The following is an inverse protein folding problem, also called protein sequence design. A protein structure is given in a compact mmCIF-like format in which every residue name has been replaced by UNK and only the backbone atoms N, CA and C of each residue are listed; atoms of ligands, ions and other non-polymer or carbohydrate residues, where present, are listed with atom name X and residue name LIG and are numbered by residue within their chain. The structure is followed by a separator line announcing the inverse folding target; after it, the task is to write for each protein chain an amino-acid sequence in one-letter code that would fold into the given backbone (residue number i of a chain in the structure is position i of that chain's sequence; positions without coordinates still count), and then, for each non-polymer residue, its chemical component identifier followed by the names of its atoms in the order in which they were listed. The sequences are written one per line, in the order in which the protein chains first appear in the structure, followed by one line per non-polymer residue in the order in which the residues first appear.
data_IF_742063346369
#
_entry.id   IF_742063346369
#
_cell.length_a   1.000
_cell.length_b   1.000
_cell.length_c   1.000
_cell.angle_alpha   90.00
_cell.angle_beta   90.00
_cell.angle_gamma   90.00
#
_symmetry.space_group_name_H-M   'P 1'
#
loop_
_entity.id
_entity.type
_entity.pdbx_description
1 polymer ?
#
# COMPACT_ATOMS: atom_id res chain seq x y z
N UNK A 1 -9.00 -41.73 15.45
CA UNK A 1 -9.04 -41.28 14.61
C UNK A 1 -7.78 -39.98 14.18
N UNK A 2 -7.47 -40.24 12.91
CA UNK A 2 -6.26 -39.82 12.38
C UNK A 2 -6.39 -37.41 11.76
N UNK A 3 -6.47 -36.99 12.78
CA UNK A 3 -7.22 -35.25 12.61
C UNK A 3 -5.70 -35.03 11.95
N UNK A 4 -6.44 -34.59 10.78
CA UNK A 4 -5.63 -33.72 9.32
C UNK A 4 -5.37 -32.39 9.96
N UNK A 5 -5.33 -31.63 11.51
CA UNK A 5 -4.85 -30.77 11.48
C UNK A 5 -4.06 -29.74 11.05
N UNK A 6 -3.18 -30.08 10.62
CA UNK A 6 -1.98 -29.33 10.14
C UNK A 6 -2.39 -29.41 8.54
N UNK A 7 -2.75 -30.25 8.08
CA UNK A 7 -2.45 -30.18 6.95
C UNK A 7 -3.93 -29.44 6.43
N UNK A 8 -5.11 -29.14 7.62
CA UNK A 8 -6.32 -28.34 6.73
C UNK A 8 -5.34 -26.87 6.93
N UNK A 9 -4.79 -26.53 8.13
CA UNK A 9 -4.00 -25.07 8.46
C UNK A 9 -2.80 -24.72 7.35
N UNK A 10 -2.46 -26.28 6.16
CA UNK A 10 -1.85 -25.82 5.13
C UNK A 10 -2.44 -24.95 4.09
N UNK A 11 -3.98 -25.90 3.98
CA UNK A 11 -5.32 -25.12 2.87
C UNK A 11 -5.27 -23.98 3.33
N UNK A 12 -5.79 -23.62 4.27
CA UNK A 12 -5.86 -22.41 4.22
C UNK A 12 -5.11 -21.50 3.71
N UNK A 13 -3.65 -21.19 3.24
CA UNK A 13 -3.38 -20.57 2.19
C UNK A 13 -3.45 -19.34 2.74
N UNK A 14 -2.82 -19.14 3.70
CA UNK A 14 -2.97 -17.67 4.68
C UNK A 14 -1.53 -16.69 4.68
N UNK A 15 -1.35 -15.67 4.65
CA UNK A 15 0.15 -14.90 4.96
C UNK A 15 0.58 -14.40 6.12
N UNK A 16 1.10 -15.05 7.35
CA UNK A 16 1.87 -13.99 8.16
C UNK A 16 1.12 -15.31 9.38
N UNK A 17 1.44 -15.00 10.46
CA UNK A 17 0.91 -15.78 11.49
C UNK A 17 -0.06 -16.19 12.48
N UNK A 18 -1.00 -17.16 12.43
CA UNK A 18 -2.07 -17.58 12.62
C UNK A 18 -2.01 -17.80 14.40
N UNK A 19 -2.26 -17.32 14.86
CA UNK A 19 -2.12 -17.52 16.78
C UNK A 19 -3.15 -18.01 16.79
N UNK A 20 -3.12 -19.77 17.52
CA UNK A 20 -4.94 -20.13 18.19
C UNK A 20 -4.66 -19.82 19.52
N UNK A 21 -5.57 -19.40 20.57
CA UNK A 21 -5.56 -19.80 21.87
C UNK A 21 -6.61 -20.73 22.05
N UNK A 22 -6.08 -21.26 22.89
CA UNK A 22 -7.64 -22.68 23.57
C UNK A 22 -7.83 -22.29 24.88
N UNK A 23 -8.60 -21.98 25.60
CA UNK A 23 -9.05 -22.18 26.71
C UNK A 23 -10.28 -22.83 27.65
N UNK A 24 -9.94 -23.05 28.21
CA UNK A 24 -11.30 -24.22 28.92
C UNK A 24 -12.44 -23.27 29.47
N UNK A 25 -13.44 -23.65 28.95
CA UNK A 25 -14.53 -22.59 29.78
C UNK A 25 -15.71 -23.62 30.51
N UNK A 26 -16.77 -22.83 30.68
CA UNK A 26 -17.65 -23.30 31.58
C UNK A 26 -18.23 -24.85 31.42
N UNK A 27 -18.69 -25.72 32.33
CA UNK A 27 -19.57 -26.72 31.66
C UNK A 27 -18.66 -27.53 30.31
N UNK A 28 -17.36 -28.14 30.85
CA UNK A 28 -16.32 -28.18 29.56
C UNK A 28 -16.70 -27.98 28.59
N UNK A 29 -17.09 -26.84 27.96
CA UNK A 29 -16.86 -26.34 26.78
C UNK A 29 -15.30 -25.46 26.89
N UNK A 30 -14.88 -25.51 25.04
CA UNK A 30 -13.46 -24.48 24.97
C UNK A 30 -13.93 -23.53 24.20
N UNK A 31 -12.81 -22.65 24.85
CA UNK A 31 -13.26 -21.44 23.79
C UNK A 31 -11.50 -20.78 22.80
N UNK A 32 -12.04 -21.22 21.93
CA UNK A 32 -11.05 -21.07 20.68
C UNK A 32 -10.95 -19.43 20.29
N UNK A 33 -10.06 -18.99 20.46
CA UNK A 33 -9.50 -17.24 20.04
C UNK A 33 -8.35 -17.84 18.81
N UNK A 34 -8.93 -17.28 17.32
CA UNK A 34 -8.15 -17.23 16.84
C UNK A 34 -7.90 -15.92 15.89
N UNK A 35 -6.61 -15.80 15.99
CA UNK A 35 -5.92 -14.21 15.23
C UNK A 35 -5.07 -14.56 14.45
N UNK A 36 -5.32 -13.84 12.89
CA UNK A 36 -3.90 -13.95 11.93
C UNK A 36 -3.17 -12.60 12.28
N UNK A 37 -2.53 -12.93 12.01
CA UNK A 37 -1.15 -11.47 12.05
C UNK A 37 -0.35 -11.34 10.97
N UNK A 38 -0.22 -10.28 10.08
CA UNK A 38 0.30 -10.40 9.01
C UNK A 38 2.02 -9.36 9.25
N UNK A 39 2.78 -9.55 9.74
CA UNK A 39 4.04 -8.06 10.49
C UNK A 39 4.66 -7.18 8.80
N UNK A 40 4.67 -8.32 7.64
CA UNK A 40 4.62 -7.41 6.82
C UNK A 40 3.82 -6.09 6.07
N UNK A 41 2.66 -6.89 6.57
CA UNK A 41 1.43 -5.35 6.35
C UNK A 41 2.37 -4.54 7.01
N UNK A 42 2.86 -3.23 6.99
CA UNK A 42 3.11 -2.50 7.64
C UNK A 42 1.64 -1.20 7.51
N UNK A 43 0.44 -1.40 7.57
CA UNK A 43 -0.49 -0.60 7.87
C UNK A 43 -0.95 -1.42 8.88
N UNK A 44 -1.10 -0.53 10.14
CA UNK A 44 -1.66 -0.10 11.51
C UNK A 44 -3.05 -0.98 11.74
N UNK A 45 -3.58 -0.12 10.64
CA UNK A 45 -5.29 -1.46 10.34
C UNK A 45 -5.11 -2.64 10.54
N UNK A 46 -4.25 -2.96 10.47
CA UNK A 46 -4.04 -4.77 10.85
C UNK A 46 -4.15 -4.91 12.08
N UNK A 47 -3.81 -3.91 13.37
CA UNK A 47 -4.09 -3.94 14.47
C UNK A 47 -5.81 -4.08 14.68
N UNK A 48 -6.71 -3.27 13.99
CA UNK A 48 -8.15 -3.27 14.06
C UNK A 48 -8.86 -4.73 13.31
N UNK A 49 -8.28 -5.50 13.37
CA UNK A 49 -9.11 -6.63 12.62
C UNK A 49 -9.53 -7.71 14.21
N UNK A 50 -10.48 -7.10 14.13
CA UNK A 50 -11.01 -7.94 15.89
C UNK A 50 -10.77 -9.69 15.67
N UNK A 51 -10.28 -10.51 17.01
CA UNK A 51 -9.88 -11.83 16.94
C UNK A 51 -10.94 -12.66 16.72
N UNK A 52 -11.30 -13.83 16.17
CA UNK A 52 -12.62 -14.40 15.85
C UNK A 52 -12.57 -15.35 17.45
N UNK A 53 -13.45 -15.48 18.52
CA UNK A 53 -13.48 -15.99 19.50
C UNK A 53 -14.73 -17.12 19.17
N UNK A 54 -14.20 -18.50 19.57
CA UNK A 54 -15.46 -19.58 19.00
C UNK A 54 -16.03 -19.95 20.86
N UNK A 55 -16.71 -20.36 21.10
CA UNK A 55 -17.18 -21.36 22.38
C UNK A 55 -17.81 -22.29 22.12
N UNK A 56 -17.72 -23.46 22.32
CA UNK A 56 -18.31 -24.54 21.31
C UNK A 56 -17.59 -25.92 22.32
N UNK A 57 -18.24 -27.26 22.20
CA UNK A 57 -17.83 -28.20 22.78
C UNK A 57 -16.42 -28.77 22.26
N UNK A 58 -15.72 -30.29 22.63
CA UNK A 58 -14.76 -30.57 22.03
C UNK A 58 -15.38 -31.02 20.26
N UNK A 59 -16.21 -31.39 20.75
CA UNK A 59 -17.11 -32.25 19.40
C UNK A 59 -17.24 -31.23 18.32
N UNK A 60 -17.95 -30.12 18.65
CA UNK A 60 -18.23 -29.10 17.18
C UNK A 60 -17.10 -29.05 16.82
N UNK A 61 -15.80 -28.59 17.63
CA UNK A 61 -14.37 -27.98 17.44
C UNK A 61 -13.74 -29.13 16.26
N UNK A 62 -13.97 -30.48 16.82
CA UNK A 62 -13.52 -31.69 15.68
C UNK A 62 -14.20 -31.52 14.32
N UNK A 63 -15.34 -31.15 14.77
CA UNK A 63 -16.14 -31.72 13.13
C UNK A 63 -16.74 -30.30 12.12
N UNK A 64 -16.64 -28.90 13.00
CA UNK A 64 -16.95 -27.69 12.41
C UNK A 64 -16.19 -26.84 12.37
N UNK A 65 -14.53 -26.55 13.21
CA UNK A 65 -14.18 -25.51 13.39
C UNK A 65 -13.45 -24.84 11.74
N UNK A 66 -12.45 -25.68 11.56
CA UNK A 66 -12.12 -25.53 10.14
C UNK A 66 -13.28 -24.90 8.71
N UNK A 67 -14.46 -25.35 8.61
CA UNK A 67 -15.42 -24.38 8.00
C UNK A 67 -15.15 -23.44 8.46
N UNK A 68 -15.92 -23.44 10.05
CA UNK A 68 -16.29 -22.05 10.71
C UNK A 68 -14.82 -21.04 10.10
N UNK A 69 -13.43 -21.33 10.37
CA UNK A 69 -12.41 -20.08 10.23
C UNK A 69 -11.85 -20.26 9.19
N UNK A 70 -11.83 -21.23 7.69
CA UNK A 70 -11.84 -21.16 6.65
C UNK A 70 -11.76 -19.53 6.21
N UNK A 71 -13.27 -19.29 5.83
CA UNK A 71 -13.90 -18.30 5.51
C UNK A 71 -13.34 -16.87 6.05
N UNK A 72 -13.65 -16.17 7.28
CA UNK A 72 -12.65 -15.50 7.60
C UNK A 72 -11.50 -15.32 7.54
N UNK A 73 -10.85 -16.31 7.73
CA UNK A 73 -9.11 -16.55 8.04
C UNK A 73 -8.58 -16.23 6.40
N UNK A 74 -9.55 -16.70 5.61
CA UNK A 74 -8.81 -15.85 3.97
C UNK A 74 -8.98 -14.75 3.85
N UNK A 75 -10.26 -14.13 4.25
CA UNK A 75 -11.13 -12.73 4.18
C UNK A 75 -9.62 -11.66 4.39
N UNK A 76 -9.36 -11.94 5.80
CA UNK A 76 -8.13 -11.19 6.74
C UNK A 76 -6.80 -11.61 6.06
N UNK A 77 -6.50 -12.60 5.42
CA UNK A 77 -5.62 -12.74 4.67
C UNK A 77 -5.47 -12.00 3.84
N UNK A 78 -6.46 -12.08 2.68
CA UNK A 78 -6.50 -11.03 1.25
C UNK A 78 -6.72 -9.74 1.75
N UNK A 79 -7.25 -9.66 2.56
CA UNK A 79 -7.50 -7.93 3.06
C UNK A 79 -5.64 -7.39 3.66
N UNK A 80 -5.03 -8.16 4.22
CA UNK A 80 -3.56 -7.91 4.47
C UNK A 80 -2.76 -8.00 3.29
N UNK A 81 -2.73 -8.67 2.85
CA UNK A 81 -2.08 -8.78 1.39
C UNK A 81 -2.61 -7.62 0.33
N UNK A 82 -3.37 -7.16 0.17
CA UNK A 82 -3.93 -6.57 -0.02
C UNK A 82 -3.61 -4.88 0.32
N UNK A 83 -3.78 -4.98 1.47
CA UNK A 83 -3.14 -3.67 1.90
C UNK A 83 -1.55 -3.06 1.73
N UNK A 84 -1.34 -4.13 2.16
CA UNK A 84 0.18 -4.15 1.42
C UNK A 84 0.85 -4.02 0.28
N UNK A 85 0.38 -4.24 -1.02
CA UNK A 85 0.46 -4.29 -2.23
C UNK A 85 -0.07 -2.98 -2.30
N UNK A 86 -0.95 -2.65 -1.99
CA UNK A 86 -1.70 -0.75 -1.89
C UNK A 86 -0.41 0.15 -1.68
N UNK A 87 -0.19 -0.02 -0.42
CA UNK A 87 0.65 0.74 0.48
C UNK A 87 1.78 0.66 -0.59
N UNK A 88 2.59 -0.35 -1.01
CA UNK A 88 3.82 0.04 -2.08
C UNK A 88 3.27 0.26 -3.18
N UNK A 89 2.06 0.20 -3.86
CA UNK A 89 2.03 1.19 -4.92
C UNK A 89 1.49 2.44 -4.79
N UNK A 90 1.02 2.53 -3.37
CA UNK A 90 0.85 4.33 -3.20
C UNK A 90 2.78 5.37 -3.13
N UNK A 91 3.46 4.21 -2.37
CA UNK A 91 4.99 4.67 -2.41
C UNK A 91 5.39 5.05 -3.27
N UNK A 92 5.45 4.11 -4.58
CA UNK A 92 5.81 3.98 -5.81
C UNK A 92 5.10 5.44 -6.56
N UNK A 93 4.17 5.17 -6.59
CA UNK A 93 3.21 6.54 -7.34
C UNK A 93 3.56 7.79 -6.66
N UNK A 94 3.47 8.08 -5.60
CA UNK A 94 4.35 9.00 -4.70
C UNK A 94 5.87 9.16 -4.82
N UNK A 95 6.58 8.90 -5.14
CA UNK A 95 8.02 8.79 -5.64
C UNK A 95 8.09 8.90 -7.37
N UNK A 96 6.88 7.86 -7.95
CA UNK A 96 6.95 8.47 -9.41
C UNK A 96 7.04 10.26 -9.68
N UNK A 97 5.88 10.75 -8.75
CA UNK A 97 4.74 11.62 -8.73
C UNK A 97 5.92 12.89 -8.21
N UNK A 98 6.96 12.78 -7.09
CA UNK A 98 8.33 13.63 -6.70
C UNK A 98 9.10 13.88 -7.71
N UNK A 99 9.61 12.36 -8.60
CA UNK A 99 10.46 12.56 -9.38
C UNK A 99 9.85 13.22 -10.60
N UNK A 100 8.61 13.39 -10.90
CA UNK A 100 8.01 13.94 -12.34
C UNK A 100 7.94 15.70 -12.01
N UNK A 101 7.79 15.67 -10.73
CA UNK A 101 8.06 17.41 -10.00
C UNK A 101 9.36 18.15 -9.59
N UNK A 102 9.89 17.29 -9.29
CA UNK A 102 12.04 17.86 -9.40
C UNK A 102 12.27 17.95 -10.88
N UNK A 103 11.72 16.82 -12.38
CA UNK A 103 12.36 16.98 -13.17
C UNK A 103 11.80 18.21 -13.96
N UNK A 104 10.65 18.29 -13.91
CA UNK A 104 9.52 19.55 -14.35
C UNK A 104 10.48 20.93 -13.52
N UNK A 105 10.68 21.18 -12.10
CA UNK A 105 11.37 22.15 -11.85
C UNK A 105 13.00 22.31 -12.67
N UNK A 106 13.56 21.35 -12.21
CA UNK A 106 15.04 21.43 -13.13
C UNK A 106 14.91 22.24 -14.83
N UNK A 107 13.88 21.70 -15.23
CA UNK A 107 13.62 21.70 -16.69
C UNK A 107 12.88 23.38 -17.12
N UNK A 108 12.16 23.99 -15.79
CA UNK A 108 12.26 25.46 -15.92
C UNK A 108 12.94 26.38 -15.45
N UNK A 109 14.03 25.97 -14.95
CA UNK A 109 15.11 26.88 -14.19
C UNK A 109 16.41 27.00 -15.33
N UNK A 110 16.68 25.42 -16.31
CA UNK A 110 17.35 25.60 -17.49
C UNK A 110 17.06 26.38 -18.67
N UNK A 111 15.12 26.24 -18.95
CA UNK A 111 15.03 27.40 -20.02
C UNK A 111 14.39 28.51 -19.61
N UNK A 112 14.18 29.04 -18.45
CA UNK A 112 14.02 30.84 -17.81
C UNK A 112 15.68 31.45 -18.52
N UNK A 113 16.66 30.74 -18.23
CA UNK A 113 18.26 32.15 -18.86
C UNK A 113 18.16 32.46 -20.39
N UNK A 114 17.92 31.09 -20.56
CA UNK A 114 18.05 30.89 -22.11
C UNK A 114 16.70 32.18 -22.89
N UNK A 115 15.65 32.05 -22.51
CA UNK A 115 14.75 32.96 -23.30
C UNK A 115 14.67 34.05 -22.91
N UNK A 116 15.30 34.56 -21.91
CA UNK A 116 15.32 35.98 -21.23
C UNK A 116 16.34 36.51 -22.39
N UNK A 117 17.66 35.29 -22.45
CA UNK A 117 18.83 36.32 -23.29
C UNK A 117 18.43 36.20 -24.49
N UNK A 118 17.51 35.78 -25.10
CA UNK A 118 17.04 35.26 -26.81
C UNK A 118 16.43 36.88 -26.85
N UNK A 119 15.67 37.03 -25.98
CA UNK A 119 14.39 38.01 -26.24
C UNK A 119 15.12 39.34 -26.13
N UNK A 120 15.98 39.65 -25.49
CA UNK A 120 16.97 41.12 -24.89
C UNK A 120 18.04 41.23 -25.76
N UNK A 121 18.48 40.01 -26.73
CA UNK A 121 19.78 40.58 -27.85
C UNK A 121 18.71 40.63 -29.38
N UNK A 122 17.09 39.93 -29.52
CA UNK A 122 16.37 40.36 -30.70
C UNK A 122 16.15 41.73 -30.29
N UNK A 123 15.09 42.58 -29.11
CA UNK A 123 15.21 43.42 -28.76
C UNK A 123 16.33 44.65 -28.99
N UNK A 124 17.21 44.59 -28.92
CA UNK A 124 18.75 45.68 -29.07
C UNK A 124 18.72 45.70 -30.49
N UNK A 125 18.88 44.08 -31.00
CA UNK A 125 19.16 44.39 -32.69
C UNK A 125 17.84 44.58 -33.45
N UNK A 126 16.61 45.08 -32.76
CA UNK A 126 15.52 45.61 -33.84
C UNK A 126 15.55 46.79 -33.55
N UNK A 127 15.96 47.59 -32.27
CA UNK A 127 16.32 49.08 -31.85
C UNK A 127 17.16 49.58 -32.57
N UNK A 128 18.32 48.93 -32.28
CA UNK A 128 19.59 49.55 -33.45
C UNK A 128 19.40 49.18 -35.02
N UNK A 129 18.56 48.33 -35.69
CA UNK A 129 17.59 48.69 -36.99
C UNK A 129 16.89 49.71 -37.04
N UNK A 130 16.04 50.23 -35.87
CA UNK A 130 14.75 51.24 -36.35
C UNK A 130 16.21 52.71 -36.32
N UNK A 131 17.43 52.49 -35.00
CA UNK A 131 17.82 53.76 -35.04
C UNK A 131 18.87 53.98 -36.25
N UNK A 132 18.85 52.93 -37.15
CA UNK A 132 20.53 53.29 -38.02
C UNK A 132 19.57 54.04 -39.03
N UNK A 133 17.94 53.16 -40.10
CA UNK A 133 17.27 53.82 -40.04
C UNK A 133 16.83 55.23 -40.47
N UNK A 134 16.48 55.69 -38.77
CA UNK A 134 16.42 57.20 -38.59
C UNK A 134 17.17 57.80 -38.90
N UNK A 135 18.34 57.29 -39.03
CA UNK A 135 19.88 58.17 -39.26
C UNK A 135 19.83 58.62 -40.76
N UNK A 136 19.60 57.53 -41.30
CA UNK A 136 20.17 57.27 -42.86
C UNK A 136 18.52 58.27 -43.45
N UNK A 137 17.91 58.91 -42.78
CA UNK A 137 16.17 59.40 -43.30
C UNK A 137 16.55 61.10 -42.93
N UNK A 138 17.33 61.64 -42.22
CA UNK A 138 17.36 62.69 -42.15
C UNK A 138 18.61 63.16 -42.38
#
# INVERSE_FOLDING_TARGET
MNTNFFNQIQQLDFTGVLQLNISKGIESNLIVTVLLNNEQCGDSAKNGIPPLTFNATPQEFDEGFFEQITTPIQKVSGLMVDMEKFQKQLDEAKAQSAIEKAKTEKEKKKKKPKTRSLKMQWQRRTSWKKRANSVKRG
#
